data_IF_377880844353
#
_entry.id   IF_377880844353
#
_cell.length_a   1.000
_cell.length_b   1.000
_cell.length_c   1.000
_cell.angle_alpha   90.00
_cell.angle_beta   90.00
_cell.angle_gamma   90.00
#
_symmetry.space_group_name_H-M   'P 1'
#
loop_
_entity.id
_entity.type
_entity.pdbx_description
1 polymer ?
#
# COMPACT_ATOMS: atom_id res chain seq x y z
N UNK A 1 -2.75 8.34 -3.40
CA UNK A 1 -1.58 8.58 -3.24
C UNK A 1 -1.32 7.74 -1.63
N UNK A 2 -0.28 6.97 -1.82
CA UNK A 2 0.47 5.52 -0.48
C UNK A 2 -0.07 6.37 0.79
N UNK A 3 -1.06 5.85 1.64
CA UNK A 3 -1.11 5.95 3.00
C UNK A 3 -0.27 5.32 4.09
N UNK A 4 0.35 3.84 3.76
CA UNK A 4 1.16 3.57 4.26
C UNK A 4 0.52 2.89 6.10
N UNK A 5 -1.12 2.62 6.07
CA UNK A 5 -1.75 2.57 7.45
C UNK A 5 -2.68 1.13 7.20
N UNK A 6 -1.79 0.49 5.70
CA UNK A 6 -2.91 -1.03 5.96
C UNK A 6 -2.77 -1.83 7.27
N UNK A 7 -3.22 -3.05 7.51
CA UNK A 7 -3.01 -4.16 8.13
C UNK A 7 -2.92 -5.33 7.34
N UNK A 8 -1.41 -5.93 7.06
CA UNK A 8 -1.67 -7.00 6.28
C UNK A 8 -2.35 -6.47 4.78
N UNK A 9 -2.13 -5.38 4.13
CA UNK A 9 -3.05 -5.25 3.22
C UNK A 9 -4.23 -5.01 3.30
N UNK A 10 -5.10 -5.11 4.38
CA UNK A 10 -6.37 -4.62 4.72
C UNK A 10 -6.19 -3.16 4.95
N UNK A 11 -7.38 -2.65 4.50
CA UNK A 11 -8.20 -1.07 4.53
C UNK A 11 -8.26 -1.11 6.24
N UNK A 12 -7.64 -0.03 7.37
CA UNK A 12 -8.36 0.09 8.45
C UNK A 12 -9.35 1.43 8.25
N UNK A 13 -9.36 1.91 9.07
CA UNK A 13 -10.45 2.92 9.52
C UNK A 13 -9.69 4.38 9.17
N UNK A 14 -8.62 4.56 8.91
CA UNK A 14 -7.86 5.74 8.26
C UNK A 14 -8.34 6.21 6.91
N UNK A 15 -8.07 4.61 6.13
CA UNK A 15 -8.99 4.67 4.71
C UNK A 15 -9.95 4.94 4.88
N UNK A 16 -11.04 4.65 5.56
CA UNK A 16 -12.34 5.32 5.84
C UNK A 16 -12.53 7.21 5.95
N UNK A 17 -11.54 7.02 7.08
CA UNK A 17 -11.72 8.52 7.34
C UNK A 17 -11.13 9.45 6.19
N UNK A 18 -9.98 9.29 5.61
CA UNK A 18 -9.40 9.89 4.94
C UNK A 18 -9.82 10.19 3.57
N UNK A 19 -10.57 9.07 2.61
CA UNK A 19 -11.19 8.98 1.60
C UNK A 19 -12.68 9.57 1.61
N UNK A 20 -12.77 9.48 2.94
CA UNK A 20 -14.64 9.48 3.28
C UNK A 20 -14.41 11.58 3.64
N UNK A 21 -13.54 12.36 3.99
CA UNK A 21 -13.00 13.24 3.75
C UNK A 21 -12.87 13.98 2.82
N UNK A 22 -12.48 13.15 1.86
CA UNK A 22 -12.10 13.65 0.41
C UNK A 22 -13.52 13.37 -0.72
N UNK A 23 -14.44 12.42 -0.19
CA UNK A 23 -15.62 11.99 -0.65
C UNK A 23 -16.68 13.06 -0.09
N UNK A 24 -16.44 13.66 1.20
CA UNK A 24 -17.76 14.80 1.71
C UNK A 24 -17.52 15.94 1.06
N UNK A 25 -16.44 16.49 -0.13
CA UNK A 25 -16.07 17.66 -0.46
C UNK A 25 -16.47 17.96 -1.54
N UNK A 26 -17.41 16.87 -2.49
CA UNK A 26 -17.91 16.81 -3.41
C UNK A 26 -16.76 16.77 -4.70
N UNK A 27 -15.62 16.12 -4.86
CA UNK A 27 -14.61 15.82 -5.60
C UNK A 27 -14.94 15.01 -6.64
N UNK A 28 -14.85 15.01 -8.10
CA UNK A 28 -15.75 14.76 -9.18
C UNK A 28 -15.36 13.04 -9.05
N UNK A 29 -14.20 12.57 -8.75
CA UNK A 29 -13.44 11.42 -8.62
C UNK A 29 -12.42 11.12 -8.03
N UNK A 30 -12.36 9.97 -7.20
CA UNK A 30 -10.77 9.69 -6.30
C UNK A 30 -10.55 8.24 -6.74
N UNK A 31 -9.05 8.36 -6.80
CA UNK A 31 -7.93 7.15 -6.90
C UNK A 31 -7.54 6.66 -5.65
N UNK A 32 -8.05 5.44 -5.32
CA UNK A 32 -7.62 4.93 -3.75
C UNK A 32 -5.65 4.28 -4.22
N UNK A 33 -4.86 4.57 -3.39
CA UNK A 33 -3.67 4.87 -3.07
C UNK A 33 -3.31 2.98 -4.02
N UNK A 34 -1.95 2.94 -4.68
CA UNK A 34 -1.06 1.65 -5.27
C UNK A 34 -1.52 0.64 -4.44
N UNK A 35 -2.45 -0.33 -4.76
CA UNK A 35 -2.83 -1.48 -3.67
C UNK A 35 -2.47 -2.44 -4.33
N UNK A 36 -1.62 -3.73 -3.62
CA UNK A 36 -0.61 -4.70 -4.68
C UNK A 36 -1.51 -6.06 -4.37
N UNK A 37 -1.43 -6.61 -5.80
CA UNK A 37 -2.07 -7.59 -6.01
C UNK A 37 -1.42 -8.86 -5.61
N UNK A 38 -0.12 -8.79 -5.10
CA UNK A 38 0.40 -9.60 -4.16
C UNK A 38 0.63 -9.73 -2.77
N UNK A 39 0.86 -10.34 -2.49
CA UNK A 39 1.95 -9.73 -0.89
C UNK A 39 2.90 -9.04 -0.74
N UNK A 40 4.20 -9.50 -1.48
CA UNK A 40 5.54 -9.37 -1.99
C UNK A 40 5.41 -7.96 -3.07
N UNK A 41 4.07 -7.89 -3.87
CA UNK A 41 4.11 -6.82 -4.66
C UNK A 41 4.04 -5.63 -3.58
N UNK A 42 3.88 -5.36 -2.57
CA UNK A 42 3.77 -4.07 -1.50
C UNK A 42 5.04 -3.39 -2.00
N UNK A 43 5.13 -2.17 -1.52
CA UNK A 43 6.25 -1.11 -1.52
C UNK A 43 6.24 -1.34 0.05
N UNK A 44 5.55 -0.96 1.06
CA UNK A 44 6.00 -1.23 2.36
C UNK A 44 5.13 -2.35 3.53
N UNK A 45 5.68 -2.60 4.25
CA UNK A 45 4.48 -3.66 4.91
C UNK A 45 3.18 -3.21 5.50
N UNK A 46 2.88 -1.64 5.20
CA UNK A 46 1.83 -1.39 5.72
C UNK A 46 0.84 -0.68 4.25
N UNK A 47 1.88 -1.13 3.28
CA UNK A 47 0.72 -0.81 1.92
C UNK A 47 -1.12 -1.46 1.60
N UNK A 48 -1.54 -1.04 1.43
CA UNK A 48 -3.17 -1.72 0.36
C UNK A 48 -2.54 -2.73 0.07
N UNK A 49 -3.91 -3.94 -0.16
CA UNK A 49 -3.87 -5.43 -1.21
C UNK A 49 -5.08 -5.24 -1.28
N UNK A 50 -5.41 -6.51 -2.56
CA UNK A 50 -6.18 -7.10 -3.12
C UNK A 50 -5.61 -7.79 -3.83
N UNK A 51 -5.13 -9.24 -3.04
CA UNK A 51 -5.03 -10.20 -3.54
C UNK A 51 -5.62 -11.80 -2.76
N UNK A 52 -6.28 -11.80 -1.58
CA UNK A 52 -6.97 -12.31 -0.87
C UNK A 52 -8.56 -11.84 -0.71
N UNK A 53 -9.50 -12.43 -1.08
CA UNK A 53 -11.20 -12.16 -0.92
C UNK A 53 -11.68 -11.31 0.77
N UNK A 54 -10.69 -11.88 1.98
CA UNK A 54 -10.79 -11.23 3.62
C UNK A 54 -10.56 -9.33 3.31
N UNK A 55 -9.86 -8.75 2.03
CA UNK A 55 -9.50 -8.04 1.94
C UNK A 55 -10.75 -6.82 1.16
N UNK A 56 -11.72 -7.48 0.23
CA UNK A 56 -12.40 -6.61 -0.40
C UNK A 56 -13.33 -6.52 0.82
N UNK A 57 -14.61 -6.97 1.66
CA UNK A 57 -14.61 -5.86 2.69
C UNK A 57 -14.86 -4.58 3.24
N UNK A 58 -13.25 -4.16 3.81
CA UNK A 58 -12.85 -3.26 4.19
C UNK A 58 -12.76 -2.23 3.20
N UNK A 59 -12.35 -2.70 2.21
CA UNK A 59 -11.91 -1.53 0.90
C UNK A 59 -13.64 -1.38 0.04
N UNK A 60 -14.56 -2.01 0.84
CA UNK A 60 -16.05 -1.92 -0.09
C UNK A 60 -16.88 -0.90 0.66
N UNK A 61 -16.18 -0.83 2.03
CA UNK A 61 -16.97 -0.02 3.27
C UNK A 61 -16.55 1.40 2.76
N UNK A 62 -15.52 2.01 2.21
CA UNK A 62 -14.80 2.65 1.76
C UNK A 62 -15.26 3.38 0.27
N UNK A 63 -15.43 2.22 -0.47
CA UNK A 63 -15.81 2.58 -1.63
C UNK A 63 -17.33 2.72 -1.40
N UNK A 64 -18.12 2.33 -0.99
CA UNK A 64 -19.45 2.48 -0.47
C UNK A 64 -20.29 4.02 0.16
N UNK A 65 -19.05 4.26 1.07
CA UNK A 65 -18.95 5.67 1.24
C UNK A 65 -19.00 6.81 0.34
N UNK A 66 -17.81 6.33 -0.27
CA UNK A 66 -17.47 7.14 -1.32
C UNK A 66 -18.55 7.44 -2.58
N UNK A 67 -19.57 6.63 -2.43
CA UNK A 67 -20.48 6.43 -3.65
C UNK A 67 -21.95 7.53 -3.18
N UNK A 68 -22.08 6.65 -1.62
CA UNK A 68 -23.09 7.58 -1.00
C UNK A 68 -23.18 9.11 -0.88
N UNK A 69 -22.04 9.52 -1.75
CA UNK A 69 -21.53 11.12 -1.94
C UNK A 69 -21.94 11.69 -3.36
N UNK A 70 -21.72 10.94 -3.75
CA UNK A 70 -22.18 11.12 -5.43
C UNK A 70 -20.44 10.83 -5.79
N UNK A 71 -19.40 10.63 -5.34
CA UNK A 71 -17.86 10.44 -5.93
C UNK A 71 -17.78 9.61 -6.49
N UNK A 72 -16.85 9.54 -7.72
CA UNK A 72 -16.79 8.11 -8.67
C UNK A 72 -15.55 7.46 -7.95
N UNK A 73 -15.58 6.45 -7.84
CA UNK A 73 -13.64 6.24 -7.06
C UNK A 73 -13.19 4.82 -7.66
N UNK A 74 -12.08 4.96 -7.66
CA UNK A 74 -11.62 3.99 -8.51
C UNK A 74 -10.31 3.60 -7.63
N UNK A 75 -9.17 2.63 -7.91
CA UNK A 75 -8.20 1.68 -7.76
C UNK A 75 -6.95 1.35 -8.41
N UNK A 76 -6.01 2.53 -8.38
CA UNK A 76 -4.94 1.60 -8.65
C UNK A 76 -4.32 0.16 -8.32
N UNK A 77 -4.02 -0.56 -9.44
CA UNK A 77 -3.59 -1.94 -8.73
C UNK A 77 -1.97 -1.80 -9.59
N UNK A 78 -1.55 -2.53 -8.61
CA UNK A 78 0.24 -2.25 -8.24
C UNK A 78 0.94 -3.34 -7.98
N UNK A 79 2.05 -3.27 -8.40
CA UNK A 79 3.38 -4.29 -7.91
C UNK A 79 4.21 -3.10 -8.00
N UNK A 80 4.95 -3.63 -7.00
CA UNK A 80 6.88 -2.65 -6.84
C UNK A 80 7.37 -3.20 -7.56
N UNK A 81 7.88 -4.66 -7.63
CA UNK A 81 8.77 -5.32 -7.91
C UNK A 81 10.01 -5.20 -7.39
N UNK A 82 11.12 -4.54 -8.37
CA UNK A 82 12.77 -4.43 -7.62
C UNK A 82 12.47 -2.94 -6.07
N UNK A 83 11.44 -2.39 -6.26
CA UNK A 83 11.47 -1.31 -5.50
C UNK A 83 10.31 -2.01 -3.71
N UNK A 84 10.02 -3.02 -4.06
CA UNK A 84 9.24 -3.99 -2.59
C UNK A 84 9.89 -3.88 -1.68
N UNK A 85 9.58 -4.21 -0.37
CA UNK A 85 9.91 -4.11 0.39
C UNK A 85 10.74 -3.43 1.19
N UNK A 86 10.08 -1.99 1.07
CA UNK A 86 11.03 -0.49 1.88
C UNK A 86 10.24 0.14 2.72
N UNK A 87 10.66 0.77 3.78
CA UNK A 87 9.96 1.34 4.96
C UNK A 87 9.32 2.38 4.06
N UNK A 88 7.97 2.66 5.17
CA UNK A 88 7.03 4.16 4.77
C UNK A 88 8.35 5.00 4.96
N UNK A 89 7.95 5.87 4.01
CA UNK A 89 8.94 7.33 3.93
C UNK A 89 8.99 7.85 5.19
N UNK A 90 8.45 8.22 5.86
CA UNK A 90 8.84 8.94 7.72
C UNK A 90 9.58 7.79 8.40
N UNK A 91 9.33 6.69 8.36
CA UNK A 91 9.79 5.84 9.18
C UNK A 91 11.59 6.15 8.26
N UNK A 92 11.36 5.52 6.94
CA UNK A 92 12.92 6.14 6.58
C UNK A 92 13.39 7.09 6.57
N UNK A 93 12.84 8.37 6.81
CA UNK A 93 13.98 9.30 7.18
C UNK A 93 13.89 9.38 8.06
N UNK A 94 13.62 8.71 9.76
CA UNK A 94 13.84 8.97 10.20
C UNK A 94 14.97 7.69 10.73
N UNK A 95 14.93 6.53 9.73
CA UNK A 95 16.42 5.66 9.76
C UNK A 95 17.65 6.50 9.64
N UNK A 96 17.45 7.63 9.10
CA UNK A 96 18.87 8.80 8.69
C UNK A 96 19.21 9.17 10.02
N UNK A 97 18.55 9.59 10.69
CA UNK A 97 18.38 10.52 11.85
C UNK A 97 18.92 9.78 13.35
N UNK A 98 18.54 8.46 13.08
CA UNK A 98 18.24 7.28 14.56
C UNK A 98 20.23 6.44 14.37
N UNK A 99 20.07 5.90 13.34
CA UNK A 99 20.98 5.20 12.90
C UNK A 99 20.70 3.67 13.35
N UNK A 100 19.50 3.41 13.62
CA UNK A 100 18.45 2.23 13.71
C UNK A 100 18.30 1.00 12.49
N UNK A 101 18.94 1.51 11.21
CA UNK A 101 18.42 0.63 10.21
C UNK A 101 19.79 0.95 9.32
N UNK A 102 20.89 0.00 9.25
CA UNK A 102 21.76 0.06 7.73
C UNK A 102 20.78 0.25 6.36
N UNK A 103 19.83 0.06 6.37
CA UNK A 103 19.36 -0.54 4.82
C UNK A 103 17.98 0.65 4.72
N UNK A 104 17.67 0.53 3.43
CA UNK A 104 16.33 1.15 3.34
C UNK A 104 14.99 0.02 3.19
N UNK A 105 15.63 -1.31 3.17
CA UNK A 105 15.08 -2.48 3.12
C UNK A 105 14.30 -2.86 4.40
N UNK A 106 12.67 -2.83 4.37
CA UNK A 106 12.37 -3.65 5.67
C UNK A 106 12.79 -5.14 6.11
N UNK A 107 13.11 -5.14 7.13
CA UNK A 107 13.59 -6.72 7.71
C UNK A 107 12.36 -7.69 8.02
N UNK A 108 12.95 -9.22 7.67
CA UNK A 108 11.88 -10.15 7.91
C UNK A 108 11.41 -10.02 9.56
N UNK A 109 12.12 -9.77 10.35
CA UNK A 109 11.57 -9.16 11.62
C UNK A 109 10.30 -7.98 11.53
N UNK A 110 10.35 -7.01 11.04
CA UNK A 110 9.36 -6.21 10.66
C UNK A 110 8.67 -6.49 9.85
N UNK A 111 8.07 -7.61 9.05
CA UNK A 111 7.13 -7.85 8.36
C UNK A 111 7.45 -7.80 6.64
N UNK A 112 8.55 -7.17 6.78
CA UNK A 112 9.44 -6.88 5.12
C UNK A 112 9.67 -8.79 4.74
N UNK A 113 10.09 -8.77 2.96
CA UNK A 113 10.50 -9.63 2.28
C UNK A 113 11.68 -8.96 1.53
N UNK A 114 13.07 -9.52 2.08
CA UNK A 114 13.98 -8.83 1.59
C UNK A 114 14.41 -9.60 0.68
N UNK A 115 14.42 -10.88 0.57
CA UNK A 115 14.90 -11.97 -0.63
C UNK A 115 14.06 -12.03 -1.49
N UNK A 116 12.55 -11.23 -1.67
CA UNK A 116 11.66 -12.03 -2.71
C UNK A 116 11.61 -10.73 -3.91
N UNK A 117 12.46 -9.52 -3.05
CA UNK A 117 12.96 -8.40 -4.33
C UNK A 117 13.84 -8.44 -5.62
N UNK A 118 14.56 -9.57 -4.56
CA UNK A 118 15.88 -10.20 -5.48
C UNK A 118 15.39 -11.12 -6.67
N UNK A 119 14.31 -11.76 -6.72
CA UNK A 119 13.92 -12.92 -7.38
C UNK A 119 13.36 -11.95 -8.93
N UNK A 120 12.82 -11.23 -8.67
CA UNK A 120 12.39 -10.83 -10.44
C UNK A 120 12.66 -10.29 -11.48
N UNK A 121 14.74 -9.94 -10.62
CA UNK A 121 15.54 -9.32 -11.35
C UNK A 121 16.26 -10.39 -12.22
N UNK A 122 16.55 -11.48 -11.61
CA UNK A 122 17.14 -12.75 -12.25
C UNK A 122 16.37 -13.60 -13.39
N UNK A 123 14.97 -13.32 -13.39
CA UNK A 123 14.30 -14.06 -14.72
C UNK A 123 14.15 -13.23 -15.67
N UNK A 124 13.91 -11.67 -15.35
CA UNK A 124 13.79 -10.98 -16.60
C UNK A 124 15.07 -10.60 -17.48
N UNK A 125 16.24 -10.54 -16.98
CA UNK A 125 17.30 -10.30 -17.96
C UNK A 125 17.79 -11.36 -18.45
N UNK A 126 17.22 -12.64 -18.30
CA UNK A 126 17.50 -13.96 -19.68
C UNK A 126 16.87 -13.91 -20.67
N UNK A 127 16.04 -13.11 -21.40
CA UNK A 127 15.69 -12.96 -22.33
C UNK A 127 16.83 -12.40 -24.06
#
# INVERSE_FOLDING_TARGET
MCQYSSDNGHATDWHLVHIGGLATRGVGAICMEATSVVPEGRISPQDAGLWTDSQIAPLKRVVNFAHAHGTIIGVQLAHAGRKSSTYAPWVHSNIAKTWKAPTYVAGKDEGGWPDDGKLLVNTACRV
#
